data_IF_457292814767
#
_entry.id   IF_457292814767
#
_cell.length_a   1.000
_cell.length_b   1.000
_cell.length_c   1.000
_cell.angle_alpha   90.00
_cell.angle_beta   90.00
_cell.angle_gamma   90.00
#
_symmetry.space_group_name_H-M   'P 1'
#
loop_
_entity.id
_entity.type
_entity.pdbx_description
1 polymer ?
#
# COMPACT_ATOMS: atom_id res chain seq x y z
N UNK A 1 17.38 4.12 3.34
CA UNK A 1 15.85 4.06 3.58
C UNK A 1 15.07 3.74 5.30
N UNK A 2 15.32 4.60 5.92
CA UNK A 2 14.76 4.14 6.86
C UNK A 2 12.77 4.67 7.08
N UNK A 3 12.90 6.07 6.44
CA UNK A 3 11.66 6.80 6.20
C UNK A 3 10.33 5.32 6.13
N UNK A 4 10.66 5.26 4.83
CA UNK A 4 9.79 4.06 4.30
C UNK A 4 9.15 2.92 5.11
N UNK A 5 10.38 2.63 6.09
CA UNK A 5 10.07 1.67 6.84
C UNK A 5 9.23 2.18 8.40
N UNK A 6 9.48 3.30 8.44
CA UNK A 6 8.62 3.99 9.38
C UNK A 6 7.32 4.31 9.05
N UNK A 7 7.33 4.26 8.05
CA UNK A 7 5.81 5.09 7.36
C UNK A 7 4.71 3.92 7.24
N UNK A 8 5.64 2.60 7.30
CA UNK A 8 4.62 1.83 6.71
C UNK A 8 4.57 0.97 8.44
N UNK A 9 5.55 0.73 9.31
CA UNK A 9 4.63 1.30 10.55
C UNK A 9 3.75 2.17 10.97
N UNK A 10 3.92 3.14 11.00
CA UNK A 10 2.93 4.27 11.30
C UNK A 10 1.63 3.94 10.63
N UNK A 11 1.66 3.70 9.50
CA UNK A 11 0.29 3.15 8.77
C UNK A 11 -0.44 2.01 9.58
N UNK A 12 0.50 1.24 9.59
CA UNK A 12 -0.49 -0.58 10.31
C UNK A 12 -0.39 0.10 11.61
N UNK A 13 0.04 0.79 12.78
CA UNK A 13 -0.80 1.30 13.51
C UNK A 13 -1.41 2.10 14.31
N UNK A 14 -1.79 2.83 13.34
CA UNK A 14 -2.91 3.55 12.45
C UNK A 14 -4.32 2.41 12.43
N UNK A 15 -3.94 1.19 10.96
CA UNK A 15 -5.28 0.70 11.36
C UNK A 15 -4.95 -0.22 12.46
N UNK A 16 -4.56 -0.29 13.67
CA UNK A 16 -4.48 -1.09 14.55
C UNK A 16 -5.54 -0.53 15.31
N UNK A 17 -5.07 0.89 15.74
CA UNK A 17 -5.35 1.44 15.91
C UNK A 17 -7.12 2.24 15.83
N UNK A 18 -7.73 2.39 14.74
CA UNK A 18 -8.76 2.47 14.06
C UNK A 18 -9.43 1.29 13.93
N UNK A 19 -8.70 -0.22 13.74
CA UNK A 19 -9.56 -1.46 13.63
C UNK A 19 -9.76 -1.71 11.95
N UNK A 20 -10.39 -2.99 12.28
CA UNK A 20 -11.25 -3.91 10.67
C UNK A 20 -12.24 -2.74 10.40
N UNK A 21 -12.13 -2.50 9.22
CA UNK A 21 -12.92 -1.80 8.23
C UNK A 21 -12.93 0.00 7.91
N UNK A 22 -11.78 0.30 8.76
CA UNK A 22 -11.55 1.84 8.45
C UNK A 22 -10.81 1.88 7.34
N UNK A 23 -10.71 3.52 7.29
CA UNK A 23 -9.81 3.45 5.76
C UNK A 23 -8.24 2.90 5.91
N UNK A 24 -7.55 3.46 6.98
CA UNK A 24 -6.54 3.25 7.29
C UNK A 24 -6.20 1.85 7.16
N UNK A 25 -6.91 0.83 7.95
CA UNK A 25 -6.68 -0.76 7.48
C UNK A 25 -6.96 -1.03 6.42
N UNK A 26 -7.86 -0.70 5.79
CA UNK A 26 -7.60 -0.50 4.11
C UNK A 26 -6.57 -0.39 3.43
N UNK A 27 -6.04 0.78 3.70
CA UNK A 27 -5.05 1.48 3.57
C UNK A 27 -3.29 0.40 3.96
N UNK A 28 -3.71 -0.01 4.80
CA UNK A 28 -2.52 -1.06 5.39
C UNK A 28 -2.29 -2.32 4.49
N UNK A 29 -3.98 -2.61 4.29
CA UNK A 29 -4.28 -3.99 3.39
C UNK A 29 -3.31 -3.50 1.71
N UNK A 30 -3.34 -2.07 1.40
CA UNK A 30 -2.64 -1.81 -0.05
C UNK A 30 -1.22 -1.90 -0.28
N UNK A 31 -0.52 -1.51 1.53
CA UNK A 31 0.32 -1.22 1.61
C UNK A 31 0.95 -2.73 1.88
N UNK A 32 0.55 -3.66 2.44
CA UNK A 32 0.79 -5.12 2.74
C UNK A 32 1.01 -5.78 1.40
N UNK A 33 -0.19 -5.53 0.67
CA UNK A 33 -0.42 -5.98 -0.99
C UNK A 33 1.17 -5.96 -1.31
N UNK A 34 1.32 -4.32 -1.73
CA UNK A 34 2.43 -4.04 -2.26
C UNK A 34 3.56 -4.69 -2.23
N UNK A 35 3.93 -4.82 -0.67
CA UNK A 35 5.12 -5.68 -0.02
C UNK A 35 5.14 -6.84 -0.77
N UNK A 36 4.27 -7.45 -0.43
CA UNK A 36 4.00 -8.82 -0.90
C UNK A 36 4.32 -9.23 -2.68
N UNK A 37 4.03 -7.99 -3.37
CA UNK A 37 4.41 -8.00 -4.95
C UNK A 37 5.60 -7.18 -5.15
N UNK A 38 6.10 -6.47 -4.75
CA UNK A 38 7.33 -5.85 -5.03
C UNK A 38 8.89 -5.85 -4.37
N UNK A 39 8.24 -6.55 -2.98
CA UNK A 39 9.22 -6.49 -1.92
C UNK A 39 9.82 -5.57 -1.33
N UNK A 40 10.29 -5.40 0.26
CA UNK A 40 10.89 -4.67 1.10
C UNK A 40 10.99 -2.66 0.45
N UNK A 41 12.16 -3.20 -0.42
CA UNK A 41 13.36 -2.00 -1.12
C UNK A 41 12.19 -1.30 -1.81
N UNK A 42 11.17 -1.63 -2.60
CA UNK A 42 10.77 -0.93 -3.88
C UNK A 42 9.33 -0.79 -2.97
N UNK A 43 8.90 -1.42 -2.39
CA UNK A 43 8.01 -0.66 -1.65
C UNK A 43 7.94 0.36 -0.28
N UNK A 44 8.80 0.20 0.05
CA UNK A 44 9.70 1.62 0.77
C UNK A 44 9.78 2.66 -0.13
N UNK A 45 10.47 2.51 -0.76
CA UNK A 45 11.05 3.56 -2.11
C UNK A 45 9.93 4.34 -2.64
N UNK A 46 8.52 3.04 -3.33
CA UNK A 46 7.40 4.07 -3.69
C UNK A 46 6.54 4.39 -2.37
N UNK A 47 6.98 3.99 -0.84
CA UNK A 47 6.29 5.06 -0.04
C UNK A 47 7.03 6.46 0.13
N UNK A 48 7.90 6.32 0.15
CA UNK A 48 9.33 7.42 0.46
C UNK A 48 8.41 8.59 -0.64
N UNK A 49 8.53 8.43 -1.83
CA UNK A 49 8.49 8.92 -3.01
C UNK A 49 6.90 9.18 -3.23
N UNK A 50 5.95 8.54 -2.35
CA UNK A 50 4.66 9.35 -2.20
C UNK A 50 4.35 10.42 -0.98
N UNK A 51 4.56 9.76 0.15
CA UNK A 51 5.11 11.11 1.20
C UNK A 51 5.56 12.28 0.75
N UNK A 52 7.05 12.38 -0.03
CA UNK A 52 7.48 13.56 -0.86
C UNK A 52 6.47 14.40 -1.82
N UNK A 53 5.72 13.33 -1.90
CA UNK A 53 4.61 14.14 -3.73
C UNK A 53 3.23 14.12 -2.36
N UNK A 54 3.09 13.94 -1.28
CA UNK A 54 1.84 14.39 -0.93
C UNK A 54 0.74 12.96 -1.46
N UNK A 55 1.59 12.05 -2.11
CA UNK A 55 0.79 11.11 -2.87
C UNK A 55 0.09 9.58 -1.85
N UNK A 56 -0.55 8.94 -1.89
CA UNK A 56 -0.45 7.16 -1.77
C UNK A 56 -0.23 6.51 -2.28
N UNK A 57 0.06 5.05 -2.08
CA UNK A 57 -0.01 3.99 -3.14
C UNK A 57 -1.28 3.41 -3.14
N UNK A 58 -1.07 2.93 -4.24
CA UNK A 58 -2.67 2.17 -4.81
C UNK A 58 -2.03 1.12 -5.54
N UNK A 59 -3.13 -0.10 -5.30
CA UNK A 59 -2.95 -1.40 -6.03
C UNK A 59 -3.68 -0.65 -7.49
N UNK A 60 -2.85 -1.67 -8.60
CA UNK A 60 -3.53 -1.55 -9.81
C UNK A 60 -3.94 -2.93 -10.25
N UNK A 61 -5.69 -3.06 -10.97
CA UNK A 61 -6.09 -4.22 -10.68
C UNK A 61 -6.51 -4.35 -12.61
N UNK A 62 -6.24 -5.53 -12.78
CA UNK A 62 -6.34 -5.86 -14.18
C UNK A 62 -7.98 -6.02 -14.26
N UNK A 63 -8.61 -4.90 -15.36
CA UNK A 63 -9.93 -4.75 -15.35
C UNK A 63 -10.59 -5.89 -16.07
N UNK A 64 -9.87 -6.23 -16.66
CA UNK A 64 -10.04 -7.68 -18.24
C UNK A 64 -10.36 -8.88 -17.45
N UNK A 65 -10.00 -9.14 -16.41
CA UNK A 65 -10.30 -10.28 -15.32
C UNK A 65 -12.09 -9.68 -15.01
N UNK A 66 -12.93 -11.38 -14.47
CA UNK A 66 -13.68 -11.28 -13.51
C UNK A 66 -13.63 -10.54 -12.10
N UNK A 67 -14.47 -9.69 -11.62
CA UNK A 67 -14.32 -8.96 -10.53
C UNK A 67 -13.80 -10.02 -9.22
N UNK A 68 -14.04 -11.97 -9.43
CA UNK A 68 -13.94 -12.65 -8.71
C UNK A 68 -12.17 -12.86 -8.57
N UNK A 69 -11.98 -13.00 -9.75
CA UNK A 69 -10.64 -12.82 -9.54
C UNK A 69 -8.89 -12.00 -10.69
N UNK A 70 -9.71 -10.38 -9.59
CA UNK A 70 -8.75 -9.71 -10.23
C UNK A 70 -7.60 -9.39 -9.35
N UNK A 71 -6.40 -9.96 -9.98
CA UNK A 71 -5.30 -10.13 -9.41
C UNK A 71 -4.49 -8.76 -8.97
N UNK A 72 -3.99 -8.10 -8.32
CA UNK A 72 -3.40 -6.67 -8.49
C UNK A 72 -2.21 -6.76 -9.18
N UNK A 73 -2.03 -6.43 -10.42
CA UNK A 73 -0.82 -6.26 -11.39
C UNK A 73 -0.27 -5.45 -11.31
N UNK A 74 -0.01 -4.06 -10.32
CA UNK A 74 0.51 -3.28 -10.26
C UNK A 74 0.73 -2.32 -9.06
N UNK A 75 1.16 -1.37 -9.12
CA UNK A 75 1.69 -0.55 -7.47
C UNK A 75 1.98 0.95 -8.13
N UNK A 76 0.68 1.68 -7.96
CA UNK A 76 0.48 3.46 -8.60
C UNK A 76 0.68 4.25 -7.66
N UNK A 77 1.33 5.38 -7.59
CA UNK A 77 1.09 6.62 -6.89
C UNK A 77 -0.05 7.83 -7.49
N UNK A 78 -1.36 7.57 -6.63
CA UNK A 78 -2.85 8.10 -6.63
C UNK A 78 -2.58 9.71 -5.43
#
# INVERSE_FOLDING_TARGET
>A
MGKGKDLFGHYNDLAKEKGPGSEESKYAGVLFQSLLMLGERRTFELLEEADEKGKKLKLEYNTNAKASAACPCGVSLT
#
